data_IF_185526329276
#
_entry.id   IF_185526329276
#
_cell.length_a   1.000
_cell.length_b   1.000
_cell.length_c   1.000
_cell.angle_alpha   90.00
_cell.angle_beta   90.00
_cell.angle_gamma   90.00
#
_symmetry.space_group_name_H-M   'P 1'
#
loop_
_entity.id
_entity.type
_entity.pdbx_description
1 polymer ?
#
# COMPACT_ATOMS: atom_id res chain seq x y z
N UNK A 1 -12.26 -14.48 -21.17
CA UNK A 1 -13.18 -13.93 -20.30
C UNK A 1 -12.94 -14.01 -18.82
N UNK A 2 -11.88 -14.51 -18.51
CA UNK A 2 -11.21 -13.99 -17.08
C UNK A 2 -10.17 -12.72 -17.23
N UNK A 3 -10.09 -12.05 -18.13
CA UNK A 3 -8.98 -11.62 -18.07
C UNK A 3 -9.39 -10.09 -17.42
N UNK A 4 -10.71 -9.97 -18.40
CA UNK A 4 -11.37 -8.99 -18.41
C UNK A 4 -12.12 -8.30 -17.16
N UNK A 5 -12.78 -9.35 -16.40
CA UNK A 5 -13.33 -9.51 -14.72
C UNK A 5 -12.25 -9.46 -14.15
N UNK A 6 -11.19 -9.91 -14.15
CA UNK A 6 -10.05 -9.66 -13.58
C UNK A 6 -9.70 -8.19 -13.49
N UNK A 7 -8.92 -7.55 -14.41
CA UNK A 7 -8.63 -6.40 -14.59
C UNK A 7 -9.65 -5.12 -14.15
N UNK A 8 -10.66 -5.34 -14.09
CA UNK A 8 -11.99 -4.71 -13.87
C UNK A 8 -12.24 -4.66 -12.51
N UNK A 9 -11.59 -5.76 -11.50
CA UNK A 9 -11.57 -6.20 -10.27
C UNK A 9 -10.72 -5.47 -9.78
N UNK A 10 -9.51 -5.74 -10.10
CA UNK A 10 -7.76 -5.60 -9.76
C UNK A 10 -7.32 -4.02 -9.80
N UNK A 11 -7.98 -3.54 -11.09
CA UNK A 11 -7.20 -1.92 -11.49
C UNK A 11 -7.41 -1.12 -10.41
N UNK A 12 -8.83 -0.76 -10.05
CA UNK A 12 -9.29 -0.03 -8.85
C UNK A 12 -8.82 -0.18 -7.41
N UNK A 13 -9.12 -1.53 -6.79
CA UNK A 13 -8.36 -1.92 -5.91
C UNK A 13 -6.88 -1.52 -5.73
N UNK A 14 -5.86 -2.00 -6.82
CA UNK A 14 -4.33 -1.67 -6.68
C UNK A 14 -4.45 -0.25 -6.74
N UNK A 15 -4.82 1.01 -7.51
CA UNK A 15 -5.15 1.88 -7.64
C UNK A 15 -5.25 3.00 -5.79
N UNK A 16 -6.47 2.39 -5.65
CA UNK A 16 -6.84 2.86 -4.29
C UNK A 16 -5.32 2.00 -3.32
N UNK A 17 -5.17 1.30 -2.92
CA UNK A 17 -4.23 0.53 -2.22
C UNK A 17 -3.12 1.21 -1.91
N UNK A 18 -2.31 1.57 -3.48
CA UNK A 18 -1.19 2.20 -3.56
C UNK A 18 -1.32 3.77 -3.03
N UNK A 19 -2.46 4.37 -3.98
CA UNK A 19 -2.50 5.52 -3.58
C UNK A 19 -2.25 6.05 -1.88
N UNK A 20 -3.16 5.31 -1.61
CA UNK A 20 -3.56 5.60 0.18
C UNK A 20 -2.19 5.03 0.89
N UNK A 21 -1.59 4.13 0.21
CA UNK A 21 -0.35 3.94 0.78
C UNK A 21 0.64 5.09 1.04
N UNK A 22 0.62 5.47 -0.44
CA UNK A 22 2.13 6.42 -0.41
C UNK A 22 1.55 7.79 0.04
N UNK A 23 0.20 8.10 0.15
CA UNK A 23 0.23 9.22 0.65
C UNK A 23 0.20 8.82 2.06
N UNK A 24 -0.11 8.50 2.59
CA UNK A 24 -0.21 7.83 4.43
C UNK A 24 1.84 7.98 4.70
N UNK A 25 2.79 7.80 3.88
CA UNK A 25 3.90 7.88 3.91
C UNK A 25 4.04 9.51 3.82
N UNK A 26 3.20 10.12 2.91
CA UNK A 26 3.99 11.36 2.67
C UNK A 26 3.19 12.22 3.52
N UNK A 27 2.12 11.95 3.83
CA UNK A 27 1.54 12.40 5.25
C UNK A 27 1.91 12.40 6.50
N UNK A 28 2.75 11.47 6.97
CA UNK A 28 3.45 11.33 8.09
C UNK A 28 4.45 12.18 8.19
N UNK A 29 5.37 12.15 6.72
CA UNK A 29 6.36 12.81 6.81
C UNK A 29 6.33 14.11 6.63
N UNK A 30 4.90 14.97 6.38
CA UNK A 30 4.49 16.36 6.24
C UNK A 30 3.81 16.69 8.00
N UNK A 31 3.81 15.77 8.45
CA UNK A 31 3.27 16.32 9.88
C UNK A 31 4.29 16.69 10.24
N UNK A 32 5.37 15.60 10.48
CA UNK A 32 6.72 15.72 11.31
C UNK A 32 7.56 16.93 11.09
N UNK A 33 7.31 16.96 10.18
CA UNK A 33 8.16 18.52 9.10
C UNK A 33 8.90 18.54 7.77
N UNK A 34 8.92 17.17 7.42
CA UNK A 34 9.04 17.16 6.07
C UNK A 34 8.48 17.49 4.56
N UNK A 35 8.79 18.54 3.85
CA UNK A 35 7.54 19.28 2.99
C UNK A 35 7.59 18.80 1.51
N UNK A 36 8.32 17.14 1.34
CA UNK A 36 8.96 17.23 0.44
C UNK A 36 7.64 16.68 -0.71
N UNK A 37 7.09 15.56 -0.19
CA UNK A 37 6.06 15.42 -0.57
C UNK A 37 5.08 16.08 -0.97
N UNK A 38 4.86 17.16 -0.18
CA UNK A 38 3.80 18.21 -0.75
C UNK A 38 4.32 19.36 -1.64
N UNK A 39 5.30 19.67 -1.47
CA UNK A 39 6.26 20.68 -2.54
C UNK A 39 6.26 19.87 -3.96
N UNK A 40 6.28 18.67 -3.77
CA UNK A 40 6.06 17.78 -5.16
C UNK A 40 5.61 17.33 -5.28
N UNK A 41 3.75 17.99 -5.27
CA UNK A 41 2.76 17.65 -5.36
C UNK A 41 1.48 16.07 -5.25
N UNK A 42 2.41 15.46 -4.57
CA UNK A 42 2.54 13.82 -4.07
C UNK A 42 1.11 13.34 -2.94
N UNK A 43 0.99 14.96 -2.06
CA UNK A 43 0.11 14.47 -0.89
C UNK A 43 -1.37 14.59 -1.70
N UNK A 44 -1.55 13.91 -2.50
CA UNK A 44 -3.36 13.94 -3.49
C UNK A 44 -3.47 12.17 -3.52
N UNK A 45 -4.82 12.18 -3.25
CA UNK A 45 -5.75 10.81 -3.50
C UNK A 45 -6.01 10.94 -5.22
N UNK A 46 -5.37 11.76 -5.96
CA UNK A 46 -5.10 11.27 -7.37
C UNK A 46 -4.44 10.44 -7.94
N UNK A 47 -4.78 9.03 -8.31
CA UNK A 47 -3.89 7.88 -8.44
C UNK A 47 -2.76 8.24 -9.62
N UNK A 48 -3.18 8.95 -10.49
CA UNK A 48 -2.39 8.97 -11.77
C UNK A 48 -0.74 9.72 -11.36
N UNK A 49 -1.12 10.57 -10.01
CA UNK A 49 -0.13 10.83 -9.71
C UNK A 49 1.43 9.78 -8.93
N UNK A 50 0.73 8.95 -8.43
CA UNK A 50 0.71 7.68 -7.82
C UNK A 50 1.44 6.39 -9.05
N UNK A 51 1.21 6.45 -10.43
CA UNK A 51 1.54 5.26 -11.30
C UNK A 51 3.24 5.42 -11.55
N UNK A 52 3.65 4.22 -11.11
CA UNK A 52 4.80 4.02 -12.05
C UNK A 52 4.56 2.98 -13.37
N UNK A 53 5.48 3.99 -14.33
CA UNK A 53 5.35 3.32 -15.81
C UNK A 53 5.53 2.08 -16.04
N UNK A 54 6.66 1.49 -15.05
CA UNK A 54 7.43 -0.14 -15.11
C UNK A 54 6.48 -0.93 -14.14
N UNK A 55 5.86 -0.47 -13.03
CA UNK A 55 5.16 -0.96 -12.32
C UNK A 55 4.03 -1.47 -12.66
N UNK A 56 3.12 -0.64 -13.44
CA UNK A 56 1.94 -0.63 -14.42
C UNK A 56 2.31 -1.45 -15.47
N UNK A 57 3.34 -1.71 -16.28
CA UNK A 57 3.58 -2.83 -17.63
C UNK A 57 3.61 -3.88 -16.77
N UNK A 58 4.77 -4.31 -15.45
CA UNK A 58 4.57 -5.22 -14.78
C UNK A 58 3.30 -6.03 -14.55
N UNK A 59 2.44 -4.95 -13.99
CA UNK A 59 0.82 -4.87 -13.48
C UNK A 59 -0.29 -5.99 -14.44
N UNK A 60 0.49 -5.42 -15.81
CA UNK A 60 -0.38 -5.81 -17.45
C UNK A 60 0.18 -7.37 -17.37
N UNK A 61 1.32 -7.17 -17.42
CA UNK A 61 2.20 -8.77 -17.72
C UNK A 61 1.85 -10.02 -17.00
N UNK A 62 1.94 -9.45 -15.55
CA UNK A 62 1.42 -10.57 -14.54
C UNK A 62 -0.25 -10.76 -14.60
N UNK A 63 -0.79 -10.20 -15.28
CA UNK A 63 -2.19 -10.84 -15.64
C UNK A 63 -2.99 -9.65 -14.13
N UNK A 64 -2.36 -8.60 -14.20
CA UNK A 64 -3.44 -8.05 -12.83
C UNK A 64 -3.15 -8.25 -11.78
N UNK A 65 -2.00 -8.82 -11.53
CA UNK A 65 -1.62 -9.53 -10.07
C UNK A 65 -0.23 -8.83 -9.52
N UNK A 66 0.64 -8.64 -10.10
CA UNK A 66 1.70 -8.04 -9.28
C UNK A 66 1.93 -6.71 -9.94
N UNK A 67 2.24 -5.45 -9.27
CA UNK A 67 2.58 -3.78 -9.44
C UNK A 67 3.05 -3.30 -8.49
N UNK A 68 3.51 -2.07 -8.70
CA UNK A 68 3.96 -1.01 -7.13
C UNK A 68 3.54 0.31 -7.92
N UNK A 69 3.37 1.28 -6.85
CA UNK A 69 3.61 2.37 -7.09
C UNK A 69 5.25 3.09 -7.29
N UNK A 70 4.94 4.51 -7.79
CA UNK A 70 5.77 5.54 -8.00
C UNK A 70 6.19 6.13 -6.33
N UNK A 71 7.42 5.59 -5.78
CA UNK A 71 7.41 6.08 -4.27
C UNK A 71 7.15 7.37 -4.24
N UNK A 72 6.68 7.91 -2.96
CA UNK A 72 6.29 8.90 -2.39
C UNK A 72 7.91 9.83 -2.15
N UNK A 73 8.09 10.85 -2.30
CA UNK A 73 9.70 11.85 -1.84
C UNK A 73 9.33 11.92 -0.54
N UNK A 74 10.39 11.42 0.15
CA UNK A 74 10.53 11.84 1.45
C UNK A 74 11.88 12.38 1.92
N UNK A 75 12.11 13.41 2.79
CA UNK A 75 13.57 13.87 3.33
C UNK A 75 13.20 14.39 4.21
N UNK A 76 14.06 13.13 5.30
CA UNK A 76 14.26 13.25 6.55
C UNK A 76 15.26 14.38 7.44
N UNK A 77 16.09 14.41 6.57
CA UNK A 77 17.13 15.67 7.06
C UNK A 77 16.69 17.16 7.53
N UNK A 78 15.81 17.27 7.53
CA UNK A 78 14.63 18.36 7.85
C UNK A 78 14.49 17.99 9.33
N UNK A 79 14.14 16.42 9.77
CA UNK A 79 13.17 16.40 10.89
C UNK A 79 14.66 16.12 12.35
N UNK A 80 14.48 16.78 13.05
CA UNK A 80 14.86 16.98 14.13
C UNK A 80 15.54 15.45 14.88
N UNK A 81 14.58 14.45 14.58
CA UNK A 81 14.81 13.01 15.34
C UNK A 81 14.63 12.18 13.65
N UNK A 82 15.66 12.23 13.36
CA UNK A 82 15.33 10.84 11.83
C UNK A 82 15.16 9.26 12.01
N UNK A 83 15.48 8.90 12.75
CA UNK A 83 15.54 7.72 13.39
C UNK A 83 13.53 7.22 13.86
N UNK A 84 13.36 8.44 14.56
CA UNK A 84 11.54 8.07 14.77
C UNK A 84 11.04 8.78 13.26
N UNK A 85 11.57 9.50 12.52
CA UNK A 85 10.75 10.10 11.32
C UNK A 85 11.08 9.04 10.64
N UNK A 86 11.55 8.23 10.63
CA UNK A 86 11.74 7.24 9.22
C UNK A 86 10.92 5.71 10.13
N UNK A 87 10.76 5.94 11.24
CA UNK A 87 9.70 4.61 11.80
C UNK A 87 8.75 4.75 11.56
N UNK A 88 8.25 6.58 11.59
CA UNK A 88 6.78 6.71 11.89
C UNK A 88 6.45 6.68 10.17
N UNK A 89 7.32 7.51 9.41
CA UNK A 89 6.51 7.35 8.22
C UNK A 89 6.61 6.26 7.10
N UNK A 90 7.93 4.87 7.79
CA UNK A 90 7.47 4.10 6.90
C UNK A 90 6.48 2.98 7.67
N UNK A 91 6.34 3.00 8.90
CA UNK A 91 5.01 2.39 9.48
C UNK A 91 3.29 3.23 8.74
N UNK A 92 3.60 4.25 8.31
CA UNK A 92 1.82 4.87 7.84
C UNK A 92 1.74 4.05 6.56
N UNK A 93 2.78 3.58 5.83
CA UNK A 93 2.18 3.12 4.04
C UNK A 93 1.35 1.59 4.53
N UNK A 94 1.65 0.23 5.84
CA UNK A 94 1.82 -0.67 5.83
C UNK A 94 0.34 -0.44 6.90
N UNK A 95 0.51 0.47 7.82
CA UNK A 95 -0.75 0.75 8.76
C UNK A 95 -2.27 1.16 8.31
N UNK A 96 -1.96 2.23 6.76
CA UNK A 96 -2.92 2.43 5.78
C UNK A 96 -3.16 1.26 5.37
N UNK A 97 -2.81 0.28 4.42
CA UNK A 97 -3.58 -0.88 4.19
C UNK A 97 -4.05 -1.35 4.99
N UNK A 98 -3.58 -2.02 6.24
CA UNK A 98 -4.76 -2.80 7.43
C UNK A 98 -5.75 -2.03 7.92
N UNK A 99 -5.24 -0.88 7.83
CA UNK A 99 -6.83 0.54 7.77
C UNK A 99 -7.80 0.03 6.66
N UNK A 100 -7.73 -0.07 5.68
CA UNK A 100 -8.32 -0.06 4.22
C UNK A 100 -8.65 -1.33 4.15
N UNK A 101 -8.30 -2.57 4.67
CA UNK A 101 -8.52 -3.90 5.01
C UNK A 101 -9.26 -3.77 5.90
N UNK A 102 -9.26 -3.28 6.80
CA UNK A 102 -10.28 -3.52 8.01
C UNK A 102 -11.50 -3.04 7.65
N UNK A 103 -12.05 -1.35 6.91
CA UNK A 103 -12.85 -0.89 6.35
C UNK A 103 -13.41 -1.71 5.58
N UNK A 104 -12.88 -2.58 4.38
CA UNK A 104 -13.47 -3.55 3.40
C UNK A 104 -14.18 -4.73 4.40
N UNK A 105 -13.79 -5.16 5.41
CA UNK A 105 -14.13 -6.40 6.06
C UNK A 105 -15.64 -5.80 6.55
N UNK A 106 -15.22 -4.42 6.93
CA UNK A 106 -16.61 -3.81 7.79
C UNK A 106 -17.41 -3.92 6.96
N UNK A 107 -17.30 -3.40 5.47
CA UNK A 107 -18.33 -3.12 4.50
C UNK A 107 -19.25 -4.67 4.60
N UNK A 108 -18.37 -5.87 4.31
CA UNK A 108 -18.90 -7.35 4.33
C UNK A 108 -19.83 -7.84 5.13
N UNK A 109 -19.09 -7.06 6.71
CA UNK A 109 -19.69 -7.56 7.93
C UNK A 109 -21.79 -6.91 7.83
N UNK A 110 -20.97 -5.15 7.72
CA UNK A 110 -22.40 -4.65 7.82
C UNK A 110 -23.14 -4.86 6.33
N UNK A 111 -22.93 -5.10 5.28
CA UNK A 111 -23.61 -5.38 4.02
C UNK A 111 -24.43 -6.25 3.89
N UNK A 112 -23.77 -7.21 4.87
CA UNK A 112 -24.82 -8.87 5.01
C UNK A 112 -23.89 -9.56 3.38
N UNK A 113 -22.83 -9.14 3.10
CA UNK A 113 -22.34 -9.74 1.44
C UNK A 113 -22.25 -10.53 1.81
N UNK A 114 -22.17 -12.01 1.10
CA UNK A 114 -21.63 -12.91 1.26
C UNK A 114 -20.16 -13.30 0.85
N UNK A 115 -19.23 -13.46 1.34
CA UNK A 115 -17.99 -13.85 1.25
C UNK A 115 -17.68 -15.35 -0.12
N UNK A 116 -17.47 -14.41 -0.91
CA UNK A 116 -17.35 -15.20 -2.28
C UNK A 116 -15.87 -15.27 -2.56
N UNK A 117 -14.92 -16.04 -2.48
CA UNK A 117 -13.61 -16.39 -2.69
C UNK A 117 -13.32 -17.00 -4.42
N UNK A 118 -12.30 -16.22 -5.67
CA UNK A 118 -12.08 -16.48 -6.64
C UNK A 118 -12.44 -17.55 -7.00
N UNK A 119 -13.34 -17.86 -7.85
CA UNK A 119 -13.60 -19.18 -8.07
C UNK A 119 -15.52 -19.49 -8.62
N UNK A 120 -16.07 -18.62 -7.86
CA UNK A 120 -17.66 -18.56 -8.53
C UNK A 120 -17.72 -18.13 -9.56
N UNK A 121 -18.46 -19.34 -10.29
CA UNK A 121 -18.97 -18.71 -12.51
C UNK A 121 -20.00 -17.73 -12.00
N UNK A 122 -20.63 -17.73 -10.57
CA UNK A 122 -21.71 -16.90 -10.59
C UNK A 122 -21.64 -15.21 -10.85
N UNK A 123 -22.59 -14.71 -11.75
CA UNK A 123 -22.19 -12.80 -12.20
C UNK A 123 -23.11 -12.31 -11.80
N UNK A 124 -23.84 -12.77 -10.95
CA UNK A 124 -24.47 -12.07 -9.69
C UNK A 124 -23.67 -10.55 -9.41
N UNK A 125 -24.97 -9.52 -9.49
CA UNK A 125 -24.14 -8.38 -8.64
C UNK A 125 -23.12 -8.08 -7.30
N UNK A 126 -24.10 -9.24 -6.14
CA UNK A 126 -23.76 -9.69 -5.03
C UNK A 126 -22.80 -10.18 -4.49
N UNK A 127 -22.40 -10.93 -6.16
CA UNK A 127 -20.88 -11.99 -6.26
C UNK A 127 -19.80 -11.63 -6.87
N UNK A 128 -20.35 -10.01 -7.54
CA UNK A 128 -19.37 -9.55 -8.37
C UNK A 128 -18.56 -8.96 -6.79
N UNK A 129 -19.85 -7.95 -6.42
CA UNK A 129 -18.96 -7.02 -5.11
C UNK A 129 -18.89 -7.71 -3.90
N UNK A 130 -18.89 -8.88 -3.48
CA UNK A 130 -18.20 -9.95 -2.70
C UNK A 130 -16.68 -10.08 -3.22
N UNK A 131 -16.85 -10.51 -4.36
CA UNK A 131 -15.48 -10.68 -4.88
C UNK A 131 -14.53 -9.11 -4.98
N UNK A 132 -14.83 -8.22 -5.20
CA UNK A 132 -14.57 -6.93 -5.11
C UNK A 132 -13.61 -6.48 -3.91
N UNK A 133 -14.70 -7.00 -2.71
CA UNK A 133 -14.28 -6.57 -1.58
C UNK A 133 -13.60 -7.38 -1.23
N UNK A 134 -14.19 -8.62 -1.43
CA UNK A 134 -13.08 -9.85 -0.60
C UNK A 134 -11.39 -9.62 -0.96
N UNK A 135 -11.14 -9.32 -2.39
CA UNK A 135 -10.06 -8.94 -3.28
C UNK A 135 -9.33 -7.39 -2.66
N UNK A 136 -10.51 -6.80 -2.26
CA UNK A 136 -9.34 -5.30 -1.40
C UNK A 136 -9.09 -5.49 -0.39
N UNK A 137 -9.75 -6.52 0.66
CA UNK A 137 -9.04 -6.87 1.81
C UNK A 137 -7.46 -8.10 1.78
N UNK A 138 -8.05 -8.63 0.40
CA UNK A 138 -6.69 -9.40 0.17
C UNK A 138 -5.51 -8.88 -0.41
N UNK A 139 -5.58 -7.92 -1.21
CA UNK A 139 -4.52 -6.56 -1.89
C UNK A 139 -3.78 -5.69 -0.37
N UNK A 140 -4.13 -5.19 0.07
CA UNK A 140 -4.08 -4.65 0.99
C UNK A 140 -3.61 -5.51 2.67
N UNK A 141 -4.11 -6.67 2.87
CA UNK A 141 -3.00 -7.59 3.38
C UNK A 141 -1.99 -7.56 3.17
N UNK A 142 -1.91 -8.41 1.43
CA UNK A 142 -0.65 -8.65 0.89
C UNK A 142 0.45 -7.17 1.21
N UNK A 143 -0.27 -5.93 0.60
CA UNK A 143 0.80 -5.08 0.59
C UNK A 143 1.07 -4.77 2.05
N UNK A 144 0.16 -4.84 2.83
CA UNK A 144 1.01 -4.44 4.91
C UNK A 144 2.30 -5.42 4.63
N UNK A 145 1.47 -6.77 4.72
CA UNK A 145 2.46 -7.63 5.44
C UNK A 145 3.61 -7.91 4.53
N UNK A 146 3.90 -7.61 3.12
CA UNK A 146 5.35 -7.46 2.14
C UNK A 146 6.20 -6.46 2.39
N UNK A 147 5.12 -5.12 2.40
CA UNK A 147 5.83 -4.24 3.26
C UNK A 147 6.64 -3.67 4.50
N UNK A 148 5.99 -4.78 5.40
CA UNK A 148 6.39 -5.19 6.94
C UNK A 148 7.56 -6.10 6.82
N UNK A 149 8.14 -6.63 5.90
CA UNK A 149 9.37 -7.85 5.78
C UNK A 149 10.45 -6.92 5.92
N UNK A 150 11.29 -6.89 6.75
CA UNK A 150 12.83 -6.55 6.89
C UNK A 150 13.71 -6.49 6.06
N UNK A 151 13.44 -6.86 4.52
CA UNK A 151 14.50 -6.31 3.60
C UNK A 151 14.11 -5.06 2.69
N UNK A 152 15.61 -4.59 2.51
CA UNK A 152 15.39 -3.63 2.10
C UNK A 152 15.12 -3.74 0.09
N UNK A 153 14.48 -3.02 -0.39
CA UNK A 153 13.82 -1.47 0.09
C UNK A 153 12.42 -1.27 1.11
N UNK A 154 11.96 -2.37 1.22
CA UNK A 154 11.04 -2.39 1.64
C UNK A 154 10.14 -2.03 2.75
N UNK A 155 9.45 -1.20 3.76
CA UNK A 155 9.30 -0.68 4.67
C UNK A 155 9.47 -0.96 6.36
N UNK A 156 9.42 -2.33 5.90
CA UNK A 156 9.66 -3.09 6.96
C UNK A 156 11.52 -3.11 7.59
N UNK A 157 12.10 -2.85 6.37
CA UNK A 157 13.09 -2.25 6.86
C UNK A 157 14.38 -0.82 7.67
N UNK A 158 13.11 -0.03 7.16
CA UNK A 158 13.33 1.00 7.74
C UNK A 158 12.66 1.31 9.08
N UNK A 159 11.50 0.34 9.00
CA UNK A 159 10.82 0.30 10.40
C UNK A 159 11.99 -0.37 11.45
N UNK A 160 12.75 -1.67 11.09
CA UNK A 160 13.58 -1.97 11.88
C UNK A 160 14.77 -1.11 11.95
N UNK A 161 15.41 0.04 11.37
CA UNK A 161 16.15 0.56 11.71
C UNK A 161 15.86 1.72 12.32
N UNK A 162 14.32 2.29 11.86
CA UNK A 162 14.18 3.37 13.07
C UNK A 162 14.06 2.71 14.93
N UNK A 163 13.98 1.14 14.84
CA UNK A 163 13.19 0.58 16.25
C UNK A 163 14.97 0.10 17.13
N UNK A 164 16.12 0.13 16.13
CA UNK A 164 17.41 -0.22 16.30
C UNK A 164 18.18 0.66 17.22
N UNK A 165 18.79 0.48 18.31
CA UNK A 165 19.69 1.63 19.32
C UNK A 165 20.74 2.07 18.15
N UNK A 166 21.00 3.32 18.92
CA UNK A 166 22.35 3.89 17.35
C UNK A 166 23.22 3.42 17.84
N UNK A 167 24.33 3.05 16.51
CA UNK A 167 24.86 2.03 16.18
C UNK A 167 25.22 0.57 15.70
N UNK A 168 23.76 0.35 16.07
CA UNK A 168 23.69 -1.22 15.47
C UNK A 168 22.80 -1.22 13.84
N UNK A 169 22.84 0.31 13.37
CA UNK A 169 21.69 0.31 12.17
C UNK A 169 22.73 -0.59 11.43
N UNK A 170 23.74 -0.84 11.71
CA UNK A 170 24.74 -1.81 10.17
C UNK A 170 23.91 -3.20 9.93
N UNK A 171 23.49 -3.57 10.92
CA UNK A 171 22.51 -4.89 10.76
C UNK A 171 21.63 -4.71 9.93
N UNK A 172 20.81 -3.78 9.38
CA UNK A 172 20.06 -3.46 8.18
C UNK A 172 20.68 -4.00 6.82
N UNK A 173 21.50 -3.21 6.20
CA UNK A 173 22.31 -3.56 5.83
C UNK A 173 23.01 -5.00 5.19
N UNK A 174 23.36 -5.53 6.23
CA UNK A 174 23.71 -6.93 5.98
C UNK A 174 22.70 -7.90 6.13
N UNK A 175 21.41 -8.11 5.94
CA UNK A 175 20.45 -9.06 5.40
C UNK A 175 20.30 -8.67 3.95
#
# INVERSE_FOLDING_TARGET
MFDLERALLSIPIFLLALTVHEFAHGYAAYRLGDKTAFRAGRLTFNPIKHIDPFGALVFVMSNFTFGWAKPVPVDLSYVKDEKKAMLVTAAAGPASNIAQAFVFGMLIRIGNIPVYVLGSNDTDLQTILGKFIWFGIFVNCALAFFNLLPVPPLDGSKILYGLLPRGQEHIVYNL
#
